data_IF_536031288815
#
_entry.id   IF_536031288815
#
_cell.length_a   1.000
_cell.length_b   1.000
_cell.length_c   1.000
_cell.angle_alpha   90.00
_cell.angle_beta   90.00
_cell.angle_gamma   90.00
#
_symmetry.space_group_name_H-M   'P 1'
#
loop_
_entity.id
_entity.type
_entity.pdbx_description
1 polymer ?
#
# COMPACT_ATOMS: atom_id res chain seq x y z
N UNK A 1 18.58 1.94 -11.54
CA UNK A 1 16.99 1.73 -11.64
C UNK A 1 16.57 0.86 -10.55
N UNK A 2 15.40 1.50 -9.80
CA UNK A 2 15.13 1.05 -8.58
C UNK A 2 13.40 0.96 -8.85
N UNK A 3 12.85 0.34 -7.73
CA UNK A 3 11.01 0.34 -7.93
C UNK A 3 10.54 1.57 -8.13
N UNK A 4 9.63 1.69 -8.98
CA UNK A 4 8.84 3.04 -8.92
C UNK A 4 7.06 2.23 -8.05
N UNK A 5 6.86 2.04 -6.34
CA UNK A 5 6.15 1.21 -6.10
C UNK A 5 4.97 2.36 -5.58
N UNK A 6 3.85 1.78 -6.14
CA UNK A 6 2.29 1.91 -5.93
C UNK A 6 2.31 1.76 -4.24
N UNK A 7 1.09 2.19 -3.26
CA UNK A 7 1.31 1.50 -1.99
C UNK A 7 -0.18 1.56 -2.14
N UNK A 8 -1.28 0.84 -1.59
CA UNK A 8 -2.70 0.25 -1.82
C UNK A 8 -3.03 0.43 -3.24
N UNK A 9 -3.93 -0.73 -3.33
CA UNK A 9 -3.76 -1.47 -4.63
C UNK A 9 -5.47 -1.72 -4.85
N UNK A 10 -5.91 -2.50 -3.52
CA UNK A 10 -7.47 -2.43 -3.40
C UNK A 10 -7.97 -3.43 -2.17
N UNK A 11 -9.40 -3.47 -2.19
CA UNK A 11 -9.48 -4.68 -1.76
C UNK A 11 -9.35 -6.30 -2.20
N UNK A 12 -8.91 -7.35 -1.41
CA UNK A 12 -8.35 -8.52 -1.91
C UNK A 12 -6.92 -9.09 -2.77
N UNK A 13 -6.56 -7.64 -2.54
CA UNK A 13 -5.05 -7.44 -3.30
C UNK A 13 -4.30 -7.16 -2.31
N UNK A 14 -3.20 -8.09 -2.74
CA UNK A 14 -1.68 -7.43 -1.95
C UNK A 14 -1.84 -5.36 -2.25
N UNK A 15 -0.88 -5.14 -0.77
CA UNK A 15 -0.84 -3.91 -1.14
C UNK A 15 0.05 -3.22 -1.97
N UNK A 16 0.69 -3.79 -2.92
CA UNK A 16 1.99 -3.19 -3.83
C UNK A 16 1.36 -3.48 -4.74
N UNK A 17 1.72 -2.21 -5.55
CA UNK A 17 1.58 -2.17 -6.95
C UNK A 17 3.06 -2.08 -7.61
N UNK A 18 4.08 -3.28 -8.41
CA UNK A 18 4.96 -2.49 -9.02
C UNK A 18 5.81 -3.55 -10.52
N UNK A 19 6.32 -3.39 -11.38
CA UNK A 19 6.77 -4.12 -12.10
C UNK A 19 8.30 -4.48 -11.58
N UNK A 20 8.08 -5.86 -11.82
CA UNK A 20 9.75 -6.69 -11.36
C UNK A 20 10.10 -7.21 -12.45
N UNK A 21 9.46 -7.77 -13.74
CA UNK A 21 9.97 -7.71 -15.00
C UNK A 21 8.77 -7.75 -15.97
N UNK A 22 8.92 -8.01 -17.43
CA UNK A 22 7.93 -8.00 -18.17
C UNK A 22 7.36 -8.76 -18.48
N UNK A 23 6.15 -9.04 -18.45
CA UNK A 23 5.39 -10.39 -18.17
C UNK A 23 5.02 -11.04 -16.63
N UNK A 24 5.59 -10.44 -15.72
CA UNK A 24 5.46 -10.93 -14.11
C UNK A 24 4.01 -9.98 -13.88
N UNK A 25 3.42 -10.64 -13.15
CA UNK A 25 2.02 -9.76 -12.20
C UNK A 25 2.81 -8.43 -11.65
N UNK A 26 1.59 -7.27 -11.21
CA UNK A 26 2.26 -6.19 -10.28
C UNK A 26 1.61 -5.92 -9.49
N UNK A 27 0.36 -7.22 -9.09
CA UNK A 27 0.47 -6.61 -7.56
C UNK A 27 0.74 -7.60 -6.40
N UNK A 28 1.38 -7.15 -5.12
CA UNK A 28 2.09 -8.50 -4.77
C UNK A 28 1.53 -8.33 -2.89
N UNK A 29 1.80 -9.49 -2.73
CA UNK A 29 1.28 -9.23 -1.32
C UNK A 29 2.67 -8.43 -0.59
N UNK A 30 2.58 -8.21 1.00
CA UNK A 30 3.47 -7.35 1.70
C UNK A 30 4.53 -8.85 1.75
N UNK A 31 4.76 -10.28 2.07
CA UNK A 31 5.54 -10.79 2.21
C UNK A 31 6.71 -10.69 0.59
N UNK A 32 5.64 -11.14 -0.37
CA UNK A 32 6.56 -10.98 -2.13
C UNK A 32 7.02 -10.04 -1.94
N UNK A 33 6.54 -8.74 -1.77
CA UNK A 33 7.22 -7.00 -1.52
C UNK A 33 8.49 -7.28 -0.97
N UNK A 34 8.35 -7.71 0.48
CA UNK A 34 9.61 -8.11 1.03
C UNK A 34 10.33 -8.46 0.89
N UNK A 35 10.40 -9.94 0.05
CA UNK A 35 11.83 -10.33 -0.79
C UNK A 35 12.15 -9.40 -2.01
N UNK A 36 11.20 -9.07 -2.85
CA UNK A 36 11.54 -8.17 -4.08
C UNK A 36 12.19 -7.02 -3.41
N UNK A 37 12.09 -6.23 -2.55
CA UNK A 37 12.36 -4.69 -2.38
C UNK A 37 13.12 -4.82 -1.33
N UNK A 38 13.39 -5.98 -0.14
CA UNK A 38 14.54 -6.24 0.63
C UNK A 38 14.07 -5.51 1.93
N UNK A 39 12.52 -5.61 2.37
CA UNK A 39 11.96 -5.01 3.55
C UNK A 39 12.34 -5.60 4.90
N UNK A 40 12.58 -5.07 6.12
CA UNK A 40 13.09 -5.51 7.23
C UNK A 40 11.82 -6.17 7.89
N UNK A 41 11.62 -6.90 8.71
CA UNK A 41 10.99 -8.08 9.74
C UNK A 41 9.58 -7.35 10.13
N UNK A 42 10.21 -5.88 11.02
CA UNK A 42 9.46 -4.98 11.67
C UNK A 42 8.54 -4.04 10.49
N UNK A 43 9.09 -3.63 9.99
CA UNK A 43 8.53 -2.69 8.70
C UNK A 43 7.25 -3.91 7.45
N UNK A 44 7.44 -5.05 7.72
CA UNK A 44 6.79 -5.93 6.76
C UNK A 44 5.32 -6.57 8.32
N UNK A 45 5.88 -6.47 9.75
CA UNK A 45 4.72 -6.74 10.89
C UNK A 45 4.10 -5.15 10.74
N UNK A 46 4.48 -4.49 10.35
CA UNK A 46 3.35 -2.99 10.42
C UNK A 46 2.88 -3.08 9.18
N UNK A 47 3.28 -3.14 8.38
CA UNK A 47 2.64 -3.63 6.36
C UNK A 47 1.24 -4.44 7.01
N UNK A 48 1.06 -5.59 7.22
CA UNK A 48 0.42 -6.47 7.21
C UNK A 48 -0.75 -5.81 8.14
N UNK A 49 -0.02 -5.45 9.31
CA UNK A 49 -0.96 -4.87 10.68
C UNK A 49 -2.23 -3.96 9.53
N UNK A 50 -1.14 -2.59 8.96
CA UNK A 50 -2.19 -1.90 8.21
C UNK A 50 -3.02 -1.98 7.00
N UNK A 51 -2.55 -2.98 6.57
CA UNK A 51 -3.31 -3.74 5.20
C UNK A 51 -4.20 -4.46 5.43
N UNK A 52 -4.03 -5.23 7.08
CA UNK A 52 -5.59 -6.00 7.54
C UNK A 52 -6.40 -5.09 7.96
N UNK A 53 -6.12 -4.23 8.51
CA UNK A 53 -7.15 -2.60 8.97
C UNK A 53 -7.86 -2.57 7.33
N UNK A 54 -7.16 -2.48 6.48
CA UNK A 54 -8.30 -1.89 5.78
C UNK A 54 -8.79 -2.76 4.98
N UNK A 55 -8.34 -4.16 4.91
CA UNK A 55 -9.38 -5.45 4.54
C UNK A 55 -10.56 -5.69 5.14
N UNK A 56 -10.27 -5.41 6.72
CA UNK A 56 -11.33 -5.68 7.31
C UNK A 56 -12.60 -4.79 7.39
N UNK A 57 -12.37 -3.73 6.59
CA UNK A 57 -13.36 -2.90 6.42
C UNK A 57 -14.52 -3.25 5.61
N UNK A 58 -14.28 -4.34 5.01
CA UNK A 58 -14.79 -4.65 3.58
C UNK A 58 -15.90 -5.39 4.07
N UNK A 59 -17.27 -4.66 3.53
CA UNK A 59 -18.83 -4.76 3.49
C UNK A 59 -18.93 -5.83 2.81
N UNK A 60 -18.50 -7.88 3.31
CA UNK A 60 -19.11 -8.93 2.03
C UNK A 60 -20.20 -9.07 1.66
N UNK A 61 -21.47 -8.23 2.13
CA UNK A 61 -23.41 -8.29 1.83
C UNK A 61 -22.83 -7.07 0.88
N UNK A 62 -22.30 -5.89 1.07
CA UNK A 62 -22.29 -4.86 0.06
C UNK A 62 -21.25 -4.27 -0.21
N UNK A 63 -20.19 -4.50 -0.76
CA UNK A 63 -18.99 -3.86 -0.90
C UNK A 63 -18.44 -2.22 -1.01
N UNK A 64 -19.99 -1.63 -1.69
CA UNK A 64 -19.65 -0.31 -1.85
C UNK A 64 -19.99 0.53 -0.59
N UNK A 65 -20.53 -0.13 0.60
CA UNK A 65 -20.63 0.27 2.04
C UNK A 65 -19.39 -0.02 2.76
N UNK A 66 -18.52 -0.24 2.17
CA UNK A 66 -17.37 -0.79 2.66
C UNK A 66 -17.04 0.85 3.83
N UNK A 67 -16.53 1.23 4.71
CA UNK A 67 -16.16 1.99 5.69
C UNK A 67 -15.45 2.49 6.63
N UNK A 68 -14.14 2.79 7.12
CA UNK A 68 -13.95 2.95 8.21
C UNK A 68 -15.24 3.21 9.09
N UNK A 69 -15.01 2.42 10.63
CA UNK A 69 -16.08 3.05 11.81
C UNK A 69 -16.30 4.28 12.15
N UNK A 70 -15.17 5.09 12.03
CA UNK A 70 -14.99 6.53 11.82
C UNK A 70 -14.36 7.23 11.48
N UNK A 71 -14.23 8.74 10.87
CA UNK A 71 -13.64 9.56 10.03
C UNK A 71 -12.47 9.60 11.19
N UNK A 72 -12.15 9.55 12.21
CA UNK A 72 -10.85 9.89 12.80
C UNK A 72 -10.10 8.19 12.52
N UNK A 73 -10.77 7.34 12.90
CA UNK A 73 -10.36 5.57 12.35
C UNK A 73 -9.38 5.56 10.91
N UNK A 74 -9.95 6.25 10.04
CA UNK A 74 -10.01 6.74 8.57
C UNK A 74 -8.25 7.65 8.84
N UNK A 75 -8.68 8.68 9.10
CA UNK A 75 -7.37 9.47 9.34
C UNK A 75 -6.05 9.19 10.26
N UNK A 76 -6.35 8.51 11.10
CA UNK A 76 -5.20 7.61 11.71
C UNK A 76 -4.66 6.65 10.86
N UNK A 77 -5.47 6.22 10.14
CA UNK A 77 -4.94 4.33 9.24
C UNK A 77 -4.19 5.79 8.14
N UNK A 78 -4.64 6.52 7.27
CA UNK A 78 -4.17 7.61 6.41
C UNK A 78 -2.54 7.93 6.81
N UNK A 79 -2.65 8.57 7.92
CA UNK A 79 -1.22 9.21 8.70
C UNK A 79 -0.23 7.81 8.94
N UNK A 80 -0.55 7.33 9.35
CA UNK A 80 0.48 5.58 9.31
C UNK A 80 0.57 4.92 7.98
N UNK A 81 -0.16 5.16 7.02
CA UNK A 81 0.29 4.75 5.89
C UNK A 81 1.11 5.58 5.32
N UNK A 82 1.08 6.91 5.47
CA UNK A 82 2.56 7.69 5.12
C UNK A 82 3.69 7.64 6.04
N UNK A 83 3.58 7.40 7.23
CA UNK A 83 4.89 6.73 7.67
C UNK A 83 5.46 5.65 7.26
N UNK A 84 4.85 4.68 6.64
CA UNK A 84 4.69 3.08 6.37
C UNK A 84 5.92 3.13 5.09
N UNK A 85 4.97 4.50 4.23
CA UNK A 85 5.14 4.82 2.74
C UNK A 85 6.92 5.95 2.75
N UNK A 86 6.79 5.68 3.78
CA UNK A 86 8.26 7.09 4.09
C UNK A 86 9.27 5.91 4.23
N UNK A 87 8.73 5.21 5.53
CA UNK A 87 10.10 3.87 5.44
C UNK A 87 10.04 2.85 4.84
N UNK A 88 9.62 2.48 3.78
CA UNK A 88 9.47 1.41 2.36
C UNK A 88 10.58 2.35 1.61
N UNK A 89 10.88 3.93 1.58
CA UNK A 89 11.66 4.47 0.66
C UNK A 89 12.83 4.85 1.67
N UNK A 90 12.94 4.90 2.80
CA UNK A 90 13.93 5.14 3.33
C UNK A 90 15.15 3.41 4.08
N UNK A 91 14.05 2.28 4.18
CA UNK A 91 14.76 1.33 3.89
C UNK A 91 15.21 0.49 3.26
N UNK A 92 14.41 0.68 1.90
CA UNK A 92 15.00 -0.47 0.99
C UNK A 92 15.69 0.54 0.43
N UNK A 93 16.84 0.03 -0.18
CA UNK A 93 17.86 0.35 -1.31
C UNK A 93 17.67 0.55 -2.88
N UNK A 94 16.40 -0.25 -3.07
CA UNK A 94 16.21 -0.97 -4.18
C UNK A 94 14.49 0.00 -4.85
N UNK A 95 14.16 0.79 -3.76
CA UNK A 95 12.43 1.40 -4.04
C UNK A 95 13.46 3.07 -4.76
N UNK A 96 12.98 3.59 -5.83
CA UNK A 96 13.40 5.13 -6.39
C UNK A 96 12.24 5.51 -5.61
N UNK A 97 10.96 5.59 -5.58
CA UNK A 97 9.63 6.28 -5.09
C UNK A 97 8.38 5.31 -4.57
N UNK A 98 7.87 6.12 -3.97
CA UNK A 98 6.60 5.55 -3.56
C UNK A 98 5.31 6.18 -3.63
N UNK A 99 4.37 5.99 -4.11
CA UNK A 99 3.12 6.80 -4.71
C UNK A 99 2.02 6.04 -3.46
N UNK A 100 1.64 6.61 -2.55
CA UNK A 100 0.26 6.11 -1.23
C UNK A 100 -0.32 6.83 -1.72
N UNK A 101 -1.46 5.83 -2.43
CA UNK A 101 -2.24 6.60 -3.22
C UNK A 101 -4.05 6.33 -1.57
N UNK A 102 -3.46 6.39 -0.71
CA UNK A 102 -4.88 6.70 0.29
C UNK A 102 -3.94 8.62 0.46
N UNK A 103 -3.27 8.79 0.59
CA UNK A 103 -2.73 10.53 0.86
C UNK A 103 -4.26 11.49 -0.32
N UNK A 104 -4.89 10.96 -1.15
CA UNK A 104 -5.16 11.43 -2.11
C UNK A 104 -4.33 12.47 -3.23
N UNK A 105 -3.03 12.29 -2.60
CA UNK A 105 -1.75 13.32 -3.40
C UNK A 105 -1.44 12.60 -4.37
N UNK A 106 -1.27 12.52 -5.39
CA UNK A 106 -1.34 12.09 -7.02
C UNK A 106 -0.06 12.92 -7.23
N UNK A 107 1.15 12.97 -7.18
CA UNK A 107 1.95 13.37 -8.13
C UNK A 107 1.74 13.83 -9.57
N UNK A 108 1.55 15.00 -10.07
CA UNK A 108 0.85 14.94 -11.58
C UNK A 108 0.04 14.06 -12.58
N UNK A 109 -1.51 14.67 -11.67
CA UNK A 109 -2.04 15.20 -13.31
C UNK A 109 -3.03 14.34 -13.68
N UNK A 110 -3.72 12.83 -13.21
CA UNK A 110 -4.75 12.42 -13.84
C UNK A 110 -5.20 11.43 -12.32
N UNK A 111 -6.80 12.08 -12.58
CA UNK A 111 -8.19 11.68 -11.89
C UNK A 111 -7.96 10.49 -10.89
N UNK A 112 -8.56 10.86 -9.72
CA UNK A 112 -9.49 10.25 -8.86
C UNK A 112 -10.94 10.18 -9.80
N UNK A 113 -11.19 8.88 -10.17
CA UNK A 113 -12.82 8.28 -10.64
C UNK A 113 -13.55 7.95 -9.60
#
# INVERSE_FOLDING_TARGET
MGFEVALLAGFYEGPFYYHVRKGAGTNWSVEEAAEHLRLGPDLVADLIAWDNEYQAILDRSYPPDSKFPTPEAQRAWIERGKELAARIKRESPLVASVDYQADGCYKDGTCVF
#
